data_IF_000039935868
#
_entry.id   IF_000039935868
#
_cell.length_a   1.000
_cell.length_b   1.000
_cell.length_c   1.000
_cell.angle_alpha   90.00
_cell.angle_beta   90.00
_cell.angle_gamma   90.00
#
_symmetry.space_group_name_H-M   'P 1'
#
loop_
_entity.id
_entity.type
_entity.pdbx_description
1 polymer ?
#
# COMPACT_ATOMS: atom_id res chain seq x y z
N UNK A 1 -19.68 17.71 16.69
CA UNK A 1 -19.58 17.22 15.72
C UNK A 1 -18.31 16.71 15.56
N UNK A 2 -16.83 17.29 15.39
CA UNK A 2 -15.89 16.75 15.39
C UNK A 2 -15.76 15.49 16.04
N UNK A 3 -15.93 15.20 17.30
CA UNK A 3 -16.46 13.93 18.06
C UNK A 3 -16.77 12.97 16.83
N UNK A 4 -17.65 12.95 16.34
CA UNK A 4 -18.68 12.08 15.47
C UNK A 4 -17.56 12.09 14.19
N UNK A 5 -17.19 12.73 13.95
CA UNK A 5 -16.17 13.02 12.44
C UNK A 5 -15.12 11.71 13.06
N UNK A 6 -14.65 11.75 14.01
CA UNK A 6 -13.36 11.07 14.39
C UNK A 6 -13.95 9.66 14.29
N UNK A 7 -15.23 9.29 14.75
CA UNK A 7 -15.65 8.01 14.96
C UNK A 7 -15.51 7.44 14.12
N UNK A 8 -16.40 8.18 12.71
CA UNK A 8 -16.62 7.82 11.62
C UNK A 8 -14.89 7.72 10.92
N UNK A 9 -13.82 7.99 11.25
CA UNK A 9 -12.51 8.05 10.81
C UNK A 9 -11.91 6.29 11.55
N UNK A 10 -12.19 6.39 12.67
CA UNK A 10 -11.81 5.26 13.23
C UNK A 10 -12.51 3.97 12.53
N UNK A 11 -13.59 4.21 13.07
CA UNK A 11 -14.52 3.45 12.16
C UNK A 11 -14.04 2.40 10.71
N UNK A 12 -14.00 3.49 9.61
CA UNK A 12 -13.51 3.35 8.23
C UNK A 12 -11.93 2.88 8.10
N UNK A 13 -11.20 3.02 8.59
CA UNK A 13 -10.00 2.65 9.50
C UNK A 13 -9.49 1.12 9.78
N UNK A 14 -10.41 1.13 10.85
CA UNK A 14 -11.21 -0.42 11.55
C UNK A 14 -11.58 -1.59 10.02
N UNK A 15 -12.75 -0.73 9.21
CA UNK A 15 -13.16 -1.50 8.14
C UNK A 15 -12.19 -2.10 7.06
N UNK A 16 -10.91 -1.29 6.79
CA UNK A 16 -10.41 -1.25 6.12
C UNK A 16 -9.00 -2.08 6.09
N UNK A 17 -8.39 -2.06 7.34
CA UNK A 17 -8.12 -2.75 8.14
C UNK A 17 -8.05 -4.36 7.55
N UNK A 18 -9.69 -4.20 8.02
CA UNK A 18 -10.39 -5.90 8.09
C UNK A 18 -10.03 -6.33 6.60
N UNK A 19 -10.33 -5.48 5.79
CA UNK A 19 -10.29 -5.51 4.24
C UNK A 19 -8.61 -6.38 3.83
N UNK A 20 -7.40 -5.49 4.15
CA UNK A 20 -6.05 -5.93 3.76
C UNK A 20 -6.05 -6.98 4.47
N UNK A 21 -6.02 -7.66 6.04
CA UNK A 21 -5.63 -9.07 6.32
C UNK A 21 -6.75 -10.05 5.80
N UNK A 22 -7.92 -9.77 5.34
CA UNK A 22 -8.90 -10.89 4.70
C UNK A 22 -7.84 -11.40 2.91
N UNK A 23 -7.24 -9.96 1.85
CA UNK A 23 -6.94 -10.46 1.07
C UNK A 23 -5.33 -11.01 1.52
N UNK A 24 -4.93 -10.72 2.59
CA UNK A 24 -3.33 -11.43 2.89
C UNK A 24 -3.58 -12.96 3.57
N UNK A 25 -4.83 -13.36 3.96
CA UNK A 25 -4.90 -14.26 4.39
C UNK A 25 -5.24 -15.54 3.54
N UNK A 26 -5.66 -15.38 2.28
CA UNK A 26 -5.68 -16.63 1.05
C UNK A 26 -4.21 -17.10 1.35
N UNK A 27 -4.28 -18.27 1.31
CA UNK A 27 -2.97 -18.81 1.40
C UNK A 27 -2.72 -19.25 0.14
N UNK A 28 -1.11 -18.48 -0.27
CA UNK A 28 -0.69 -18.56 -1.39
C UNK A 28 -0.10 -20.14 -1.10
N UNK A 29 -0.83 -20.97 -1.68
CA UNK A 29 0.17 -22.42 -1.87
C UNK A 29 1.39 -21.60 -3.26
N UNK A 30 2.46 -21.64 -2.72
CA UNK A 30 4.02 -20.60 -3.01
C UNK A 30 4.48 -21.41 -4.85
N UNK A 31 3.80 -22.41 -5.06
CA UNK A 31 4.24 -23.11 -6.72
C UNK A 31 3.13 -22.86 -7.56
N UNK A 32 1.91 -22.56 -7.06
CA UNK A 32 0.36 -23.44 -7.78
C UNK A 32 -0.62 -22.20 -8.33
N UNK A 33 -0.31 -21.01 -7.70
CA UNK A 33 -1.37 -20.06 -8.27
C UNK A 33 -0.33 -19.42 -9.21
N UNK A 34 -1.46 -18.79 -10.55
CA UNK A 34 -1.04 -18.32 -11.09
C UNK A 34 -0.79 -16.40 -11.29
N UNK A 35 0.53 -16.20 -11.46
CA UNK A 35 1.53 -14.77 -10.97
C UNK A 35 0.22 -13.66 -11.64
N UNK A 36 -1.01 -13.86 -12.44
CA UNK A 36 -1.64 -12.64 -13.00
C UNK A 36 -3.10 -12.62 -11.15
N UNK A 37 -2.89 -13.89 -11.07
CA UNK A 37 -4.50 -13.99 -9.59
C UNK A 37 -3.47 -12.94 -8.66
N UNK A 38 -2.14 -12.90 -8.17
CA UNK A 38 -1.17 -12.30 -6.82
C UNK A 38 -1.38 -10.99 -7.78
N UNK A 39 -0.88 -10.85 -8.95
CA UNK A 39 -0.99 -9.28 -9.28
C UNK A 39 -2.27 -8.57 -9.01
N UNK A 40 -3.40 -9.38 -9.22
CA UNK A 40 -4.81 -8.50 -8.93
C UNK A 40 -5.47 -8.70 -7.57
N UNK A 41 -4.55 -9.61 -6.90
CA UNK A 41 -4.88 -9.35 -4.99
C UNK A 41 -4.14 -8.04 -5.16
N UNK A 42 -2.78 -7.86 -5.03
CA UNK A 42 -2.00 -6.48 -4.99
C UNK A 42 -2.79 -5.57 -5.18
N UNK A 43 -3.41 -5.97 -6.50
CA UNK A 43 -4.14 -4.16 -7.33
C UNK A 43 -5.18 -3.48 -6.05
N UNK A 44 -6.04 -4.65 -5.85
CA UNK A 44 -7.25 -4.64 -4.68
C UNK A 44 -6.80 -3.73 -3.19
N UNK A 45 -5.44 -4.20 -2.97
CA UNK A 45 -4.84 -4.07 -1.81
C UNK A 45 -4.11 -2.70 -1.50
N UNK A 46 -3.57 -2.15 -2.55
CA UNK A 46 -3.21 -1.20 -3.05
C UNK A 46 -4.10 -0.20 -3.52
N UNK A 47 -5.30 -0.06 -4.20
CA UNK A 47 -6.70 0.25 -4.27
C UNK A 47 -7.38 1.14 -2.55
N UNK A 48 -7.48 -0.09 -2.59
CA UNK A 48 -7.47 0.09 -0.55
C UNK A 48 -7.14 0.64 0.45
N UNK A 49 -5.37 0.41 0.39
CA UNK A 49 -4.91 1.44 0.95
C UNK A 49 -4.29 2.74 0.73
N UNK A 50 -4.70 3.29 -0.78
CA UNK A 50 -4.92 4.75 -1.57
C UNK A 50 -5.65 5.26 -0.94
N UNK A 51 -6.88 4.43 -0.71
CA UNK A 51 -8.55 5.16 -0.28
C UNK A 51 -8.12 5.24 1.54
N UNK A 52 -7.67 4.77 2.23
CA UNK A 52 -7.12 4.71 3.34
C UNK A 52 -6.20 5.92 3.56
N UNK A 53 -5.44 6.25 3.09
CA UNK A 53 -4.57 7.58 3.00
C UNK A 53 -5.04 9.18 2.67
N UNK A 54 -6.24 9.23 1.62
CA UNK A 54 -7.05 10.31 1.24
C UNK A 54 -7.89 10.17 2.49
N UNK A 55 -8.55 9.41 3.78
CA UNK A 55 -9.02 9.56 4.47
C UNK A 55 -8.43 10.15 5.58
N UNK A 56 -7.25 9.64 6.05
CA UNK A 56 -6.51 10.16 7.08
C UNK A 56 -5.64 11.61 7.09
N UNK A 57 -5.22 11.87 5.91
CA UNK A 57 -4.67 13.16 5.59
C UNK A 57 -5.92 13.90 4.91
N UNK A 58 -5.56 15.30 5.68
CA UNK A 58 -6.33 16.40 5.20
C UNK A 58 -6.31 17.28 3.61
N UNK A 59 -5.18 16.46 2.55
CA UNK A 59 -4.61 16.81 1.84
C UNK A 59 -4.40 15.41 0.58
N UNK A 60 -5.35 15.17 -0.76
CA UNK A 60 -5.07 14.09 -0.99
C UNK A 60 -3.52 13.61 -2.07
N UNK A 61 -3.62 14.81 -2.27
CA UNK A 61 -1.63 14.88 -2.89
C UNK A 61 -0.85 12.95 -2.94
N UNK A 62 -1.08 12.91 -1.36
CA UNK A 62 -0.11 11.81 -0.75
C UNK A 62 -0.67 10.30 -1.26
N UNK A 63 -2.30 10.67 -1.49
CA UNK A 63 -2.75 9.46 -2.06
C UNK A 63 -3.26 9.44 -3.58
N UNK A 64 -3.28 10.21 -4.16
CA UNK A 64 -2.73 10.39 -5.55
C UNK A 64 -1.66 9.86 -6.67
N UNK A 65 -0.69 9.98 -5.49
CA UNK A 65 1.43 9.95 -5.95
C UNK A 65 1.12 8.10 -5.49
N UNK A 66 0.40 8.23 -4.41
CA UNK A 66 0.13 6.05 -4.33
C UNK A 66 -0.13 5.79 -5.41
N UNK A 67 -1.43 6.06 -5.90
CA UNK A 67 -2.34 5.47 -6.38
C UNK A 67 -1.65 5.54 -7.95
N UNK A 68 -1.10 6.69 -8.33
CA UNK A 68 -0.07 6.50 -9.81
C UNK A 68 0.88 5.81 -9.99
N UNK A 69 2.03 5.74 -8.70
CA UNK A 69 3.01 4.78 -8.80
C UNK A 69 2.68 3.41 -8.68
N UNK A 70 1.59 2.75 -8.18
CA UNK A 70 0.78 1.73 -8.29
C UNK A 70 0.39 1.01 -9.25
N UNK A 71 -0.43 2.40 -10.36
CA UNK A 71 -0.83 1.86 -11.72
C UNK A 71 0.28 1.46 -12.53
N UNK A 72 1.60 2.24 -12.56
CA UNK A 72 2.46 2.29 -13.52
C UNK A 72 3.26 1.08 -13.39
N UNK A 73 3.54 0.62 -11.99
CA UNK A 73 4.48 -0.60 -11.35
C UNK A 73 3.75 -2.07 -11.53
N UNK A 74 2.28 -2.06 -11.65
CA UNK A 74 1.73 -3.22 -12.04
C UNK A 74 1.47 -3.24 -13.47
N UNK A 75 1.43 -2.27 -14.36
CA UNK A 75 1.13 -2.66 -15.71
C UNK A 75 2.55 -2.86 -15.94
N UNK A 76 3.84 -3.17 -16.02
CA UNK A 76 5.28 -3.04 -16.02
C UNK A 76 5.27 -4.63 -15.88
N UNK A 77 5.03 -5.45 -14.24
CA UNK A 77 5.17 -6.51 -14.07
C UNK A 77 3.77 -7.38 -14.85
N UNK A 78 2.44 -6.96 -15.32
CA UNK A 78 1.77 -7.19 -15.84
C UNK A 78 2.00 -7.93 -17.55
N UNK A 79 2.36 -7.28 -17.95
CA UNK A 79 3.22 -6.92 -19.61
C UNK A 79 4.84 -8.34 -19.34
N UNK A 80 5.26 -8.30 -18.28
CA UNK A 80 6.50 -9.13 -18.01
C UNK A 80 5.92 -10.42 -17.86
N UNK A 81 5.13 -10.51 -16.88
CA UNK A 81 4.21 -12.39 -16.65
C UNK A 81 3.05 -12.68 -17.96
N UNK A 82 2.73 -11.66 -19.06
CA UNK A 82 2.23 -12.07 -20.13
C UNK A 82 3.12 -12.48 -21.14
N UNK A 83 3.84 -12.19 -21.05
CA UNK A 83 5.39 -12.82 -22.14
C UNK A 83 5.98 -13.64 -21.72
N UNK A 84 5.91 -14.54 -20.63
CA UNK A 84 6.91 -15.80 -20.14
C UNK A 84 5.67 -16.87 -19.82
N UNK A 85 4.59 -16.42 -19.28
CA UNK A 85 3.79 -17.70 -19.39
C UNK A 85 2.32 -17.65 -19.56
N UNK A 86 2.49 -18.16 -21.14
CA UNK A 86 0.96 -17.97 -21.99
C UNK A 86 -0.38 -19.27 -20.70
N UNK A 87 0.79 -20.61 -20.24
CA UNK A 87 -0.59 -21.60 -19.92
C UNK A 87 -0.24 -22.15 -18.61
N UNK A 88 -0.34 -21.73 -17.34
CA UNK A 88 0.18 -22.32 -16.05
C UNK A 88 -1.50 -22.18 -15.97
N UNK A 89 -1.65 -23.80 -15.87
CA UNK A 89 -3.63 -24.15 -15.03
C UNK A 89 -3.47 -23.49 -13.37
N UNK A 90 -4.84 -22.67 -13.08
CA UNK A 90 -4.48 -22.39 -11.78
C UNK A 90 -4.93 -23.75 -10.81
N UNK A 91 -4.07 -24.45 -10.03
CA UNK A 91 -4.80 -25.53 -9.46
C UNK A 91 -5.48 -25.09 -7.87
N UNK A 92 -6.75 -24.36 -7.61
CA UNK A 92 -6.98 -24.43 -6.05
C UNK A 92 -7.09 -25.26 -5.48
N UNK A 93 -6.37 -25.42 -4.39
CA UNK A 93 -6.96 -26.93 -3.78
C UNK A 93 -8.05 -26.67 -2.67
N UNK A 94 -9.43 -26.96 -2.80
CA UNK A 94 -10.49 -26.84 -2.06
C UNK A 94 -10.37 -27.51 -0.56
N UNK A 95 -9.25 -27.77 -0.13
CA UNK A 95 -8.94 -28.00 1.43
C UNK A 95 -9.06 -26.42 1.89
N UNK A 96 -8.37 -25.88 1.28
CA UNK A 96 -8.11 -24.12 1.63
C UNK A 96 -9.51 -23.30 2.11
N UNK A 97 -10.47 -23.92 1.23
CA UNK A 97 -11.61 -23.25 1.39
C UNK A 97 -12.51 -23.37 2.38
N UNK A 98 -11.91 -24.75 2.90
CA UNK A 98 -12.65 -25.25 3.63
C UNK A 98 -12.22 -24.62 5.02
N UNK A 99 -11.06 -24.13 5.14
CA UNK A 99 -10.22 -23.21 6.57
C UNK A 99 -10.37 -21.59 6.60
N UNK A 100 -11.33 -21.27 5.46
CA UNK A 100 -11.37 -19.80 5.82
C UNK A 100 -12.49 -19.37 6.36
N UNK A 101 -13.47 -20.19 6.60
CA UNK A 101 -14.60 -19.90 7.79
C UNK A 101 -13.82 -19.44 8.99
N UNK A 102 -12.83 -20.27 9.47
CA UNK A 102 -12.01 -20.49 11.00
C UNK A 102 -11.14 -19.41 10.90
N UNK A 103 -10.69 -18.97 9.78
CA UNK A 103 -9.90 -17.67 9.58
C UNK A 103 -10.82 -16.50 10.45
N UNK A 104 -12.11 -16.16 9.21
CA UNK A 104 -12.47 -15.03 9.47
C UNK A 104 -13.15 -15.07 10.54
N UNK A 105 -13.82 -16.20 11.14
CA UNK A 105 -14.24 -16.27 13.05
C UNK A 105 -13.10 -15.67 14.01
N UNK A 106 -11.99 -15.62 14.02
CA UNK A 106 -10.53 -15.39 14.41
C UNK A 106 -10.56 -14.22 14.21
N UNK A 107 -10.50 -13.65 13.13
CA UNK A 107 -10.40 -12.17 12.81
C UNK A 107 -11.41 -11.48 13.06
N UNK A 108 -13.00 -11.26 13.04
CA UNK A 108 -14.01 -11.40 13.63
C UNK A 108 -14.02 -10.83 15.49
N UNK A 109 -13.74 -11.71 16.13
CA UNK A 109 -13.14 -12.01 17.51
C UNK A 109 -12.41 -10.94 17.66
N UNK A 110 -11.01 -11.49 17.16
CA UNK A 110 -10.07 -10.06 17.32
C UNK A 110 -10.49 -8.52 17.03
N UNK A 111 -11.51 -8.16 16.39
CA UNK A 111 -11.98 -6.79 16.19
C UNK A 111 -13.15 -6.74 16.67
N UNK A 112 -13.62 -7.32 17.20
CA UNK A 112 -14.95 -7.33 18.62
C UNK A 112 -13.79 -6.98 19.78
N UNK A 113 -12.75 -7.61 19.83
CA UNK A 113 -11.97 -6.99 21.26
C UNK A 113 -11.27 -5.39 21.15
N UNK A 114 -10.74 -5.17 19.85
CA UNK A 114 -10.41 -3.95 19.61
C UNK A 114 -10.92 -3.17 20.18
N UNK A 115 -12.38 -3.07 19.28
CA UNK A 115 -13.79 -2.13 19.51
C UNK A 115 -14.09 -2.15 20.94
N UNK A 116 -14.14 -2.72 21.58
CA UNK A 116 -13.99 -3.22 23.24
C UNK A 116 -12.89 -2.58 24.37
N UNK A 117 -11.91 -2.53 23.63
CA UNK A 117 -10.64 -1.45 24.34
C UNK A 117 -11.15 0.05 23.67
N UNK A 118 -11.35 -0.04 25.49
CA UNK A 118 -12.12 1.61 25.13
C UNK A 118 -11.27 2.44 24.44
N UNK A 119 -11.72 3.07 23.43
CA UNK A 119 -11.21 4.21 22.70
C UNK A 119 -11.29 5.86 23.73
N UNK A 120 -12.02 5.44 24.97
CA UNK A 120 -11.55 7.20 25.86
C UNK A 120 -10.72 6.71 26.27
N UNK A 121 -9.75 5.88 26.36
CA UNK A 121 -8.25 6.00 26.79
C UNK A 121 -7.17 6.45 25.67
N UNK A 122 -7.83 7.07 23.99
CA UNK A 122 -6.73 7.48 23.74
C UNK A 122 -7.28 9.08 23.30
N UNK A 123 -7.20 9.76 24.44
CA UNK A 123 -6.92 11.10 24.71
C UNK A 123 -5.62 11.86 23.90
N UNK A 124 -5.63 11.44 22.22
CA UNK A 124 -4.99 12.23 21.76
C UNK A 124 -6.12 13.13 20.88
N UNK A 125 -6.68 14.01 21.98
CA UNK A 125 -7.21 15.76 21.74
C UNK A 125 -6.88 15.65 23.36
N UNK A 126 -6.05 17.12 23.30
CA UNK A 126 -6.15 17.96 24.17
C UNK A 126 -4.74 19.02 23.75
N UNK A 127 -4.10 18.86 23.09
CA UNK A 127 -2.50 19.25 23.00
C UNK A 127 -2.83 20.36 21.53
N UNK A 128 -3.78 20.12 20.08
CA UNK A 128 -3.74 20.35 19.43
C UNK A 128 -4.94 21.92 19.09
N UNK A 129 -5.43 21.99 20.05
CA UNK A 129 -6.41 23.56 20.15
C UNK A 129 -6.05 24.41 20.56
N UNK A 130 -4.52 24.37 20.60
CA UNK A 130 -3.91 25.47 20.81
C UNK A 130 -2.83 26.08 19.60
N UNK A 131 -3.28 25.94 18.80
CA UNK A 131 -2.50 26.08 17.68
C UNK A 131 -3.34 27.24 16.96
N UNK A 132 -2.89 28.88 17.35
CA UNK A 132 -3.45 29.80 16.78
C UNK A 132 -4.04 29.61 15.01
N UNK A 133 -5.23 29.86 15.08
CA UNK A 133 -5.92 29.95 13.40
C UNK A 133 -4.73 30.49 12.50
N UNK A 134 -4.27 31.83 12.96
CA UNK A 134 -3.62 32.58 12.40
C UNK A 134 -2.25 31.83 11.54
N UNK A 135 -1.81 30.62 12.55
CA UNK A 135 -0.57 30.46 12.20
C UNK A 135 -1.29 29.08 11.50
N UNK A 136 -2.12 28.65 11.25
CA UNK A 136 -2.91 27.37 10.18
C UNK A 136 -3.09 27.83 8.88
N UNK A 137 -3.48 29.34 8.59
CA UNK A 137 -3.28 29.99 7.34
C UNK A 137 -2.15 29.99 6.73
N UNK A 138 -0.86 30.43 7.35
CA UNK A 138 0.65 30.85 6.73
C UNK A 138 1.15 29.18 6.55
N UNK A 139 0.89 28.37 7.28
CA UNK A 139 1.17 26.57 6.54
C UNK A 139 -0.02 25.87 5.64
N UNK A 140 0.03 26.52 4.60
CA UNK A 140 -0.72 26.55 3.41
C UNK A 140 -0.34 24.66 3.21
N UNK A 141 -1.53 23.95 3.02
CA UNK A 141 -1.18 22.69 2.97
C UNK A 141 -0.06 21.93 2.01
N UNK A 142 -0.02 23.08 0.77
CA UNK A 142 0.60 22.78 -0.48
C UNK A 142 2.05 22.89 0.04
N UNK A 143 2.59 23.85 1.22
CA UNK A 143 4.24 24.05 1.65
C UNK A 143 4.72 22.41 2.78
N UNK A 144 4.18 21.73 2.79
CA UNK A 144 4.34 20.83 3.56
C UNK A 144 4.88 20.17 2.27
N UNK A 145 4.58 19.81 1.23
CA UNK A 145 5.37 18.82 0.37
C UNK A 145 6.76 19.30 -0.82
N UNK A 146 6.65 21.20 -0.44
CA UNK A 146 7.63 21.56 -0.97
C UNK A 146 8.95 21.81 -0.01
N UNK A 147 8.36 21.59 1.17
CA UNK A 147 9.40 21.60 2.84
C UNK A 147 10.41 20.84 2.82
N UNK A 148 10.56 19.61 1.73
CA UNK A 148 11.55 19.02 1.25
C UNK A 148 12.24 19.32 0.39
N UNK A 149 11.81 19.95 -0.53
CA UNK A 149 12.94 20.93 -1.16
C UNK A 149 13.44 22.98 -0.49
N UNK A 150 13.38 22.89 0.54
CA UNK A 150 13.30 23.91 1.38
C UNK A 150 15.17 23.70 1.69
N UNK A 151 16.16 24.89 1.73
CA UNK A 151 16.91 24.92 1.86
C UNK A 151 17.03 24.20 3.97
N UNK A 152 18.11 23.40 4.03
CA UNK A 152 18.41 22.87 5.28
C UNK A 152 17.96 21.50 4.99
N UNK A 153 16.88 21.21 4.37
CA UNK A 153 15.98 20.02 4.42
C UNK A 153 15.84 19.06 3.43
N UNK A 154 16.92 19.28 2.60
CA UNK A 154 16.75 18.75 1.09
C UNK A 154 17.92 17.08 1.44
N UNK A 155 17.92 16.73 2.52
CA UNK A 155 18.66 15.90 2.35
C UNK A 155 18.56 14.08 2.28
N UNK A 156 17.13 14.13 2.31
CA UNK A 156 15.80 13.52 1.91
C UNK A 156 15.96 13.18 0.24
N UNK A 157 15.75 14.76 -0.43
CA UNK A 157 15.89 14.62 -1.71
C UNK A 157 17.14 14.28 -2.51
N UNK A 158 18.37 14.83 -1.65
CA UNK A 158 19.44 14.60 -2.46
C UNK A 158 19.42 12.61 -2.28
N UNK A 159 19.11 12.11 -1.06
CA UNK A 159 19.48 11.12 -0.91
C UNK A 159 18.58 9.93 -2.31
N UNK A 160 17.63 10.35 -2.23
CA UNK A 160 16.52 9.89 -3.32
C UNK A 160 16.89 10.25 -4.73
N UNK A 161 17.76 11.07 -5.24
CA UNK A 161 18.44 11.31 -7.21
C UNK A 161 19.21 10.42 -6.47
N UNK A 162 20.30 10.08 -5.79
CA UNK A 162 21.33 9.03 -5.48
C UNK A 162 20.92 7.65 -6.19
N UNK A 163 19.96 7.54 -5.11
CA UNK A 163 19.23 5.95 -5.07
C UNK A 163 18.90 5.77 -6.48
N UNK A 164 18.16 6.72 -7.35
CA UNK A 164 17.99 5.88 -8.79
C UNK A 164 18.73 6.49 -9.90
N UNK A 165 19.83 7.23 -9.63
CA UNK A 165 21.47 7.10 -10.50
C UNK A 165 21.60 5.66 -9.94
N UNK A 166 21.75 5.59 -8.94
CA UNK A 166 22.70 3.99 -8.78
C UNK A 166 21.53 2.46 -9.22
N UNK A 167 20.29 2.69 -9.09
CA UNK A 167 19.34 2.04 -9.89
C UNK A 167 19.65 1.97 -11.42
N UNK A 168 19.28 3.11 -12.08
CA UNK A 168 19.31 2.56 -13.57
C UNK A 168 20.67 2.41 -13.94
N UNK A 169 22.12 2.68 -13.47
CA UNK A 169 23.54 2.40 -13.42
C UNK A 169 23.56 0.61 -13.10
N UNK A 170 22.88 0.49 -12.30
CA UNK A 170 22.77 -1.13 -11.88
C UNK A 170 21.84 -1.65 -13.05
N UNK A 171 20.67 -1.39 -13.14
CA UNK A 171 19.88 -1.85 -14.57
C UNK A 171 20.55 -2.15 -15.75
N UNK A 172 21.36 -1.14 -15.99
CA UNK A 172 21.89 -1.37 -17.71
C UNK A 172 22.86 -1.95 -17.23
N UNK A 173 23.97 -2.34 -16.19
CA UNK A 173 24.69 -3.47 -15.74
C UNK A 173 24.56 -4.45 -16.09
N UNK A 174 23.07 -5.08 -15.26
CA UNK A 174 22.54 -6.46 -15.60
C UNK A 174 21.99 -6.24 -17.16
N UNK A 175 21.03 -5.66 -17.54
CA UNK A 175 20.91 -5.93 -18.83
C UNK A 175 22.00 -6.35 -20.36
N UNK A 176 23.32 -5.51 -20.00
CA UNK A 176 24.10 -5.93 -20.62
C UNK A 176 25.17 -7.32 -20.17
N UNK A 177 24.65 -7.40 -18.74
CA UNK A 177 25.95 -9.05 -18.45
C UNK A 177 24.93 -10.22 -19.62
N UNK A 178 23.89 -10.17 -20.32
CA UNK A 178 23.33 -11.54 -20.71
C UNK A 178 23.51 -10.71 -22.04
N UNK A 179 24.80 -11.40 -22.37
CA UNK A 179 25.56 -11.29 -23.92
C UNK A 179 25.57 -12.78 -24.65
N UNK A 180 25.04 -13.60 -23.63
CA UNK A 180 24.78 -15.44 -24.46
C UNK A 180 23.61 -15.40 -25.10
N UNK A 181 23.76 -15.80 -26.50
CA UNK A 181 22.74 -15.86 -27.32
C UNK A 181 21.43 -17.01 -26.69
N UNK A 182 20.26 -16.42 -26.89
CA UNK A 182 19.35 -17.55 -26.49
C UNK A 182 19.04 -18.65 -27.42
N UNK A 183 20.23 -19.44 -27.61
CA UNK A 183 19.66 -20.83 -28.67
C UNK A 183 18.95 -21.52 -27.56
N UNK A 184 17.54 -21.57 -28.09
CA UNK A 184 16.65 -22.91 -27.31
C UNK A 184 17.45 -23.71 -27.49
N UNK A 185 18.05 -24.39 -25.73
CA UNK A 185 17.59 -25.68 -25.23
C UNK A 185 16.88 -26.53 -25.43
N UNK A 186 16.81 -27.51 -26.62
CA UNK A 186 15.71 -28.38 -27.22
C UNK A 186 15.73 -29.55 -25.67
#
# INVERSE_FOLDING_TARGET
>A
MMKSWMFIYIYLMSTMMMMNLLINSIPYQFNKIHPLIMMMLLFLLLLLSSISLSIYFDNNWFSYIMFLMMIGGMMIIFMYFTSFISNMKTSINWLYLIKMPIKLIMMTMFFILLMKMNLNNFNWNNNYNEINPFILIQYNKINKIMYMYMYNKNLSTLISIIYLLICLTMVVKIMLSKTFTLRKIN
#
